data_IF_568249403412
#
_entry.id   IF_568249403412
#
_cell.length_a   1.000
_cell.length_b   1.000
_cell.length_c   1.000
_cell.angle_alpha   90.00
_cell.angle_beta   90.00
_cell.angle_gamma   90.00
#
_symmetry.space_group_name_H-M   'P 1'
#
loop_
_entity.id
_entity.type
_entity.pdbx_description
1 polymer ?
#
# COMPACT_ATOMS: atom_id res chain seq x y z
N UNK A 1 1.45 22.59 -27.54
CA UNK A 1 1.22 23.11 -26.73
C UNK A 1 0.42 23.89 -26.07
N UNK A 2 -0.96 23.16 -25.82
CA UNK A 2 -1.58 24.43 -25.95
C UNK A 2 -1.32 25.66 -24.34
N UNK A 3 -1.83 26.72 -24.41
CA UNK A 3 -2.02 27.40 -23.66
C UNK A 3 -2.51 27.42 -22.17
N UNK A 4 -3.66 26.45 -22.39
CA UNK A 4 -4.81 26.12 -21.45
C UNK A 4 -3.63 25.18 -20.49
N UNK A 5 -3.19 24.34 -20.66
CA UNK A 5 -2.08 23.13 -20.31
C UNK A 5 -1.24 24.21 -19.59
N UNK A 6 -0.43 25.09 -19.78
CA UNK A 6 0.21 26.00 -18.86
C UNK A 6 -0.07 26.56 -17.65
N UNK A 7 -1.49 26.95 -17.96
CA UNK A 7 -2.12 27.52 -16.82
C UNK A 7 -2.57 26.73 -15.45
N UNK A 8 -3.31 25.60 -16.23
CA UNK A 8 -3.99 25.10 -15.03
C UNK A 8 -3.01 24.07 -14.55
N UNK A 9 -1.94 23.70 -15.42
CA UNK A 9 -0.89 22.57 -14.39
C UNK A 9 -0.43 22.88 -13.55
N UNK A 10 0.34 23.85 -12.63
CA UNK A 10 0.39 24.09 -11.38
C UNK A 10 -0.53 24.31 -10.10
N UNK A 11 -1.79 24.13 -10.58
CA UNK A 11 -3.06 23.99 -9.58
C UNK A 11 -2.89 22.63 -9.73
N UNK A 12 -3.14 22.00 -10.65
CA UNK A 12 -3.02 20.17 -10.55
C UNK A 12 -2.17 19.55 -9.92
N UNK A 13 -1.05 19.87 -10.13
CA UNK A 13 0.30 19.75 -9.44
C UNK A 13 0.15 19.97 -7.81
N UNK A 14 -0.09 21.01 -7.42
CA UNK A 14 -0.33 21.34 -6.21
C UNK A 14 -1.72 20.43 -5.88
N UNK A 15 -2.47 20.50 -5.96
CA UNK A 15 -3.56 19.48 -5.79
C UNK A 15 -2.90 18.39 -5.40
N UNK A 16 -2.20 17.45 -6.55
CA UNK A 16 -1.93 16.53 -5.96
C UNK A 16 -0.65 16.06 -4.99
N UNK A 17 0.03 17.30 -5.30
CA UNK A 17 1.10 16.63 -4.01
C UNK A 17 0.40 16.93 -2.66
N UNK A 18 -0.39 17.97 -2.38
CA UNK A 18 -1.10 18.37 -0.99
C UNK A 18 -1.95 16.63 -0.77
N UNK A 19 -2.29 16.22 -1.66
CA UNK A 19 -3.23 14.89 -1.91
C UNK A 19 -2.27 14.09 -1.18
N UNK A 20 -0.95 13.74 -1.89
CA UNK A 20 -0.14 12.79 -1.08
C UNK A 20 0.17 13.21 0.69
N UNK A 21 0.08 14.34 1.00
CA UNK A 21 0.69 15.00 2.23
C UNK A 21 -0.30 14.48 3.25
N UNK A 22 -2.00 14.54 2.49
CA UNK A 22 -3.21 14.46 3.56
C UNK A 22 -3.31 12.73 3.66
N UNK A 23 -2.61 11.87 2.26
CA UNK A 23 -2.67 10.62 2.56
C UNK A 23 -2.02 9.61 3.81
N UNK A 24 -0.40 10.54 3.28
CA UNK A 24 0.47 10.18 4.52
C UNK A 24 -0.13 10.08 6.05
N UNK A 25 -0.44 11.28 6.24
CA UNK A 25 -0.90 11.43 7.51
C UNK A 25 -2.45 10.72 8.00
N UNK A 26 -3.18 10.68 7.00
CA UNK A 26 -4.14 9.81 7.59
C UNK A 26 -3.42 8.54 7.56
N UNK A 27 -2.49 7.86 6.73
CA UNK A 27 -2.43 6.14 6.99
C UNK A 27 -1.24 6.20 8.19
N UNK A 28 -0.59 7.09 8.13
CA UNK A 28 0.45 7.05 9.29
C UNK A 28 -0.37 6.82 10.90
N UNK A 29 -1.08 6.96 11.22
CA UNK A 29 -2.04 7.03 12.08
C UNK A 29 -2.78 5.51 12.57
N UNK A 30 -3.06 5.09 10.94
CA UNK A 30 -4.03 3.72 10.84
C UNK A 30 -2.92 2.56 10.98
N UNK A 31 -1.47 2.58 10.47
CA UNK A 31 -0.67 1.49 10.46
C UNK A 31 -0.17 1.18 11.70
N UNK A 32 0.15 -0.11 11.91
CA UNK A 32 0.94 -1.05 13.13
C UNK A 32 2.21 0.33 13.21
N UNK A 33 2.54 0.59 12.47
CA UNK A 33 3.98 1.39 12.18
C UNK A 33 4.37 1.72 11.01
N UNK A 34 4.52 3.21 11.15
CA UNK A 34 4.88 4.16 10.05
C UNK A 34 5.85 5.13 10.12
N UNK A 35 7.20 4.57 9.29
CA UNK A 35 8.14 5.77 9.91
C UNK A 35 7.80 7.40 8.82
N UNK A 36 8.80 7.64 8.81
CA UNK A 36 8.96 9.10 7.68
C UNK A 36 8.94 8.90 6.47
N UNK A 37 8.20 9.66 5.78
CA UNK A 37 8.52 9.87 4.16
C UNK A 37 7.93 9.00 3.47
N UNK A 38 6.86 8.68 3.91
CA UNK A 38 5.86 7.64 3.33
C UNK A 38 5.11 8.28 2.07
N UNK A 39 5.18 8.08 0.84
CA UNK A 39 4.24 8.48 0.21
C UNK A 39 3.45 7.84 -0.67
N UNK A 40 2.00 7.82 -0.39
CA UNK A 40 1.17 7.15 -1.15
C UNK A 40 0.03 7.56 -2.11
N UNK A 41 0.33 7.06 -3.20
CA UNK A 41 -0.15 7.51 -4.41
C UNK A 41 -1.47 7.60 -4.42
N UNK A 42 -2.65 8.02 -5.46
CA UNK A 42 -3.88 8.02 -5.35
C UNK A 42 -4.24 6.41 -5.76
N UNK A 43 -5.25 6.05 -5.69
CA UNK A 43 -5.93 4.44 -6.00
C UNK A 43 -4.82 3.59 -5.48
N UNK A 44 -3.95 3.88 -4.12
CA UNK A 44 -3.18 2.76 -3.51
C UNK A 44 -4.88 2.12 -2.49
N UNK A 45 -4.48 0.60 -2.19
CA UNK A 45 -5.89 0.25 -1.61
C UNK A 45 -4.78 -0.30 -0.41
N UNK A 46 -5.11 -0.43 1.40
CA UNK A 46 -4.32 -1.16 2.22
C UNK A 46 -5.80 -1.46 2.91
N UNK A 47 -6.06 -3.01 3.18
CA UNK A 47 -6.67 -3.86 4.12
C UNK A 47 -5.75 -4.43 5.24
N UNK A 48 -6.62 -4.51 5.92
CA UNK A 48 -5.74 -4.79 7.94
C UNK A 48 -4.68 -4.36 8.07
N UNK A 49 -4.98 -2.87 7.79
CA UNK A 49 -3.60 -1.63 7.91
C UNK A 49 -3.00 -1.59 9.05
N UNK A 50 -3.41 -2.37 10.49
CA UNK A 50 -3.15 -1.89 11.42
C UNK A 50 -2.33 -2.93 11.77
N UNK A 51 -2.15 -4.30 10.98
CA UNK A 51 -1.00 -5.25 11.26
C UNK A 51 0.00 -4.96 9.83
N UNK A 52 0.49 -3.60 9.78
CA UNK A 52 1.63 -3.39 8.26
C UNK A 52 1.93 -2.92 9.37
N UNK A 53 3.33 -3.01 8.91
CA UNK A 53 4.39 -2.08 9.14
C UNK A 53 5.25 -1.29 7.97
N UNK A 54 5.71 -0.40 8.16
CA UNK A 54 6.49 0.55 7.37
C UNK A 54 7.79 1.29 7.72
N UNK A 55 8.56 0.81 7.16
CA UNK A 55 10.46 1.83 7.60
C UNK A 55 9.97 3.20 7.07
N UNK A 56 11.03 4.07 6.86
CA UNK A 56 11.16 5.08 5.89
C UNK A 56 11.37 5.53 4.82
N UNK A 57 11.12 6.44 4.23
CA UNK A 57 11.45 6.85 2.51
C UNK A 57 10.37 5.58 1.73
N UNK A 58 9.44 5.34 1.69
CA UNK A 58 8.53 4.60 1.06
C UNK A 58 8.02 5.33 0.14
N UNK A 59 7.81 4.76 -1.20
CA UNK A 59 7.06 5.24 -2.19
C UNK A 59 5.81 4.21 -2.52
N UNK A 60 4.50 4.25 -2.36
CA UNK A 60 3.83 3.68 -3.00
C UNK A 60 2.95 4.08 -4.28
N UNK A 61 3.22 3.43 -5.68
CA UNK A 61 2.53 4.32 -6.67
C UNK A 61 1.41 3.64 -6.84
N UNK A 62 0.40 4.02 -8.24
CA UNK A 62 -0.96 3.66 -8.35
C UNK A 62 -1.53 2.66 -8.23
N UNK A 63 -2.74 1.95 -7.89
CA UNK A 63 -2.94 1.14 -8.08
C UNK A 63 -2.84 -0.27 -7.28
N UNK A 64 -1.79 0.22 -6.12
CA UNK A 64 -1.62 -1.10 -5.59
C UNK A 64 -2.29 -1.57 -4.28
N UNK A 65 -2.66 -2.89 -4.71
CA UNK A 65 -3.63 -3.68 -3.46
C UNK A 65 -2.42 -4.55 -1.92
N UNK A 66 -3.05 -3.86 -1.00
CA UNK A 66 -1.97 -4.25 0.19
C UNK A 66 -3.03 -5.40 1.02
N UNK A 67 -3.01 -6.05 1.32
CA UNK A 67 -3.60 -6.78 2.19
C UNK A 67 -2.89 -7.83 3.27
N UNK A 68 -2.67 -7.01 4.15
CA UNK A 68 -2.13 -7.05 5.63
C UNK A 68 -2.98 -8.14 6.61
N UNK A 69 -3.81 -9.11 6.49
CA UNK A 69 -4.33 -9.91 7.39
C UNK A 69 -2.81 -11.02 8.19
N UNK A 70 -1.95 -11.53 7.22
CA UNK A 70 -1.78 -12.33 8.07
C UNK A 70 -0.07 -11.39 8.65
N UNK A 71 -0.20 -9.91 8.11
CA UNK A 71 1.35 -9.11 8.58
C UNK A 71 1.58 -8.92 7.49
N UNK A 72 2.26 -8.16 7.22
CA UNK A 72 3.32 -7.06 6.79
C UNK A 72 4.69 -6.60 6.86
N UNK A 73 5.64 -6.65 6.97
CA UNK A 73 6.85 -5.72 7.10
C UNK A 73 7.46 -5.24 6.47
N UNK A 74 7.73 -3.43 5.42
CA UNK A 74 8.57 -2.96 4.74
C UNK A 74 9.38 -2.42 5.07
N UNK A 75 10.93 -2.57 4.94
CA UNK A 75 11.74 -1.59 5.42
C UNK A 75 11.98 -0.34 4.82
N UNK A 76 13.48 0.19 5.19
CA UNK A 76 13.34 1.10 4.12
C UNK A 76 13.84 1.62 3.25
N UNK A 77 13.91 2.85 2.38
CA UNK A 77 14.31 3.32 1.27
C UNK A 77 13.63 1.65 -0.09
N UNK A 78 12.40 1.85 0.39
CA UNK A 78 11.57 0.35 -0.59
C UNK A 78 10.76 1.36 -1.81
N UNK A 79 10.92 0.90 -2.80
CA UNK A 79 9.90 1.43 -3.92
C UNK A 79 8.44 0.54 -4.44
N UNK A 80 7.65 0.47 -4.09
CA UNK A 80 6.46 -0.45 -4.59
C UNK A 80 5.42 0.25 -5.66
N UNK A 81 6.19 -0.79 -7.29
CA UNK A 81 5.69 0.26 -8.29
C UNK A 81 4.16 0.33 -8.32
N UNK A 82 3.59 0.88 -9.64
CA UNK A 82 2.20 0.82 -9.76
C UNK A 82 2.18 -1.09 -10.34
N UNK A 83 0.54 -1.03 -9.84
CA UNK A 83 -0.19 -2.28 -10.04
C UNK A 83 0.81 -3.71 -9.42
N UNK A 84 0.97 -3.14 -8.24
CA UNK A 84 2.29 -4.23 -7.53
C UNK A 84 0.93 -4.73 -6.03
N UNK A 85 0.91 -6.12 -6.53
CA UNK A 85 -0.62 -6.67 -5.16
C UNK A 85 0.54 -7.23 -4.04
N UNK A 86 0.54 -7.16 -2.60
CA UNK A 86 0.95 -7.66 -1.90
C UNK A 86 0.02 -7.95 -0.90
N UNK A 87 0.06 -9.29 -0.06
CA UNK A 87 -1.13 -10.60 0.26
C UNK A 87 0.29 -10.85 1.26
N UNK A 88 -0.78 -11.37 2.24
CA UNK A 88 -0.49 -12.23 3.39
C UNK A 88 -1.35 -12.71 3.87
N UNK A 89 -2.38 -12.84 3.01
CA UNK A 89 -3.47 -14.60 3.15
C UNK A 89 -3.71 -14.74 1.80
N UNK A 90 -4.05 -16.21 2.31
CA UNK A 90 -4.43 -17.35 0.96
C UNK A 90 -5.43 -18.16 1.98
N UNK A 91 -6.70 -18.63 0.78
CA UNK A 91 -7.59 -19.93 1.20
C UNK A 91 -6.75 -21.02 1.39
N UNK A 92 -7.36 -21.54 2.43
CA UNK A 92 -6.64 -23.43 2.61
C UNK A 92 -7.23 -24.31 1.33
N UNK A 93 -6.85 -25.50 1.30
CA UNK A 93 -7.40 -26.11 0.60
C UNK A 93 -7.66 -27.34 1.50
N UNK A 94 -7.68 -27.10 2.12
CA UNK A 94 -7.22 -28.64 3.04
C UNK A 94 -8.56 -30.12 3.29
N UNK A 95 -9.51 -29.57 2.93
CA UNK A 95 -10.94 -29.96 3.02
C UNK A 95 -11.43 -30.09 1.72
N UNK A 96 -11.10 -31.00 1.05
CA UNK A 96 -11.86 -31.54 -0.32
C UNK A 96 -13.44 -31.28 -0.71
N UNK A 97 -13.97 -31.75 0.35
CA UNK A 97 -15.35 -31.87 0.72
C UNK A 97 -16.18 -30.25 1.07
N UNK A 98 -15.27 -29.46 0.79
CA UNK A 98 -16.29 -27.93 0.68
C UNK A 98 -15.24 -27.15 -0.23
N UNK A 99 -16.14 -26.29 -0.85
CA UNK A 99 -15.68 -25.57 -1.84
C UNK A 99 -14.50 -24.33 -0.88
N UNK A 100 -13.34 -23.73 -1.92
CA UNK A 100 -12.45 -23.02 -1.46
C UNK A 100 -12.94 -21.76 -0.61
N UNK A 101 -13.84 -21.09 -0.93
CA UNK A 101 -14.76 -20.21 -0.51
C UNK A 101 -14.82 -20.66 1.19
N UNK A 102 -14.79 -21.71 1.36
CA UNK A 102 -15.11 -21.64 2.82
C UNK A 102 -14.77 -22.19 3.70
N UNK A 103 -13.04 -22.73 2.85
CA UNK A 103 -11.88 -23.33 3.56
C UNK A 103 -11.30 -22.34 4.37
N UNK A 104 -10.97 -22.68 5.58
CA UNK A 104 -10.32 -21.80 6.33
C UNK A 104 -9.23 -21.23 5.53
N UNK A 105 -9.01 -19.90 6.04
CA UNK A 105 -7.66 -19.06 5.56
C UNK A 105 -6.62 -19.13 6.38
N UNK A 106 -5.71 -19.01 5.39
CA UNK A 106 -3.76 -19.60 5.67
C UNK A 106 -3.25 -18.36 5.84
N UNK A 107 -2.29 -17.80 6.68
CA UNK A 107 -1.75 -16.68 6.66
C UNK A 107 -0.26 -16.96 6.87
N UNK A 108 0.34 -16.11 6.20
CA UNK A 108 2.01 -15.96 5.36
C UNK A 108 2.44 -14.64 5.94
N UNK A 109 3.05 -14.29 7.19
CA UNK A 109 4.12 -12.99 7.02
C UNK A 109 4.41 -12.78 5.75
N UNK A 110 4.69 -11.17 4.90
CA UNK A 110 6.07 -11.01 3.70
C UNK A 110 6.42 -10.25 4.41
N UNK A 111 7.82 -9.88 4.09
CA UNK A 111 8.68 -9.11 4.48
C UNK A 111 9.30 -8.59 3.38
N UNK A 112 9.05 -7.51 3.07
CA UNK A 112 10.03 -6.69 2.21
C UNK A 112 11.43 -6.11 2.84
N UNK A 113 12.42 -6.54 2.22
CA UNK A 113 13.67 -6.03 3.19
C UNK A 113 14.28 -4.21 2.54
N UNK A 114 15.00 -3.70 3.13
CA UNK A 114 15.32 -2.48 3.04
C UNK A 114 16.22 -2.56 1.40
N UNK A 115 15.93 -1.34 0.80
CA UNK A 115 16.53 -0.77 -0.59
C UNK A 115 16.35 -1.91 -1.41
N UNK A 116 14.48 -1.98 -1.59
CA UNK A 116 14.05 -2.62 -2.84
C UNK A 116 12.80 -1.77 -3.69
#
# INVERSE_FOLDING_TARGET
>A
MDLQKKFLWPFKSWLYWSGIMFRYAYYKYNFNTCGTNVSIHPKVYFKHIDKIKLGNNISFHPLCYIDGEGGIEIGDDVSIAHNVTIMSSNHGWNNEDIPIKYNPKSYGKVVIENDV
#
